data_IF_234631027484
#
_entry.id   IF_234631027484
#
_cell.length_a   1.000
_cell.length_b   1.000
_cell.length_c   1.000
_cell.angle_alpha   90.00
_cell.angle_beta   90.00
_cell.angle_gamma   90.00
#
_symmetry.space_group_name_H-M   'P 1'
#
loop_
_entity.id
_entity.type
_entity.pdbx_description
1 polymer ?
#
# COMPACT_ATOMS: atom_id res chain seq x y z
N UNK A 1 17.96 0.03 -13.52
CA UNK A 1 17.36 -0.15 -12.28
C UNK A 1 16.32 -0.63 -12.38
N UNK A 2 15.75 -1.24 -10.89
CA UNK A 2 14.32 -1.44 -10.62
C UNK A 2 13.96 -0.93 -9.44
N UNK A 3 13.08 -0.21 -8.97
CA UNK A 3 12.74 0.39 -8.04
C UNK A 3 11.37 -0.24 -7.83
N UNK A 4 11.19 -0.46 -6.05
CA UNK A 4 9.92 -0.68 -5.39
C UNK A 4 9.04 0.50 -4.59
N UNK A 5 8.02 -0.41 -4.13
CA UNK A 5 7.76 1.26 -3.56
C UNK A 5 6.99 1.03 -2.08
N UNK A 6 6.83 1.09 -0.85
CA UNK A 6 6.49 0.78 0.57
C UNK A 6 4.78 1.10 -0.17
N UNK A 7 3.42 0.57 0.44
CA UNK A 7 2.15 0.62 0.10
C UNK A 7 2.20 1.44 1.57
N UNK A 8 1.12 2.27 1.57
CA UNK A 8 0.47 3.18 2.67
C UNK A 8 -0.14 2.49 3.49
N UNK A 9 0.67 1.86 4.62
CA UNK A 9 0.17 0.76 5.93
C UNK A 9 -0.66 2.17 6.94
N UNK A 10 0.06 3.24 7.05
CA UNK A 10 -0.29 3.98 8.60
C UNK A 10 -1.86 4.87 8.28
N UNK A 11 -2.70 4.38 9.32
CA UNK A 11 -4.32 5.04 9.04
C UNK A 11 -3.91 6.25 10.34
N UNK A 12 -4.20 7.04 9.97
CA UNK A 12 -4.45 8.31 11.61
C UNK A 12 -5.72 7.83 12.34
N UNK A 13 -6.27 9.03 12.61
CA UNK A 13 -7.48 9.40 13.55
C UNK A 13 -8.64 9.42 12.15
N UNK A 14 -8.47 9.45 11.00
CA UNK A 14 -9.24 9.33 9.80
C UNK A 14 -9.43 7.91 9.44
N UNK A 15 -10.56 7.50 9.02
CA UNK A 15 -11.16 6.17 8.43
C UNK A 15 -9.68 6.55 6.75
N UNK A 16 -9.84 4.47 6.90
CA UNK A 16 -9.28 4.51 5.99
C UNK A 16 -9.63 5.07 4.31
N UNK A 17 -9.69 5.33 3.45
CA UNK A 17 -9.46 5.78 1.89
C UNK A 17 -9.60 5.23 1.34
N UNK A 18 -10.20 4.23 0.50
CA UNK A 18 -10.22 3.36 -0.52
C UNK A 18 -9.70 3.86 -1.86
N UNK A 19 -10.56 4.65 -2.07
CA UNK A 19 -10.05 5.62 -3.34
C UNK A 19 -8.99 6.08 -3.36
N UNK A 20 -8.22 7.07 -2.17
CA UNK A 20 -7.14 7.54 -2.08
C UNK A 20 -5.94 6.52 -2.30
N UNK A 21 -6.14 5.79 -1.67
CA UNK A 21 -5.09 4.16 -1.49
C UNK A 21 -4.93 3.59 -3.36
N UNK A 22 -6.08 3.38 -3.65
CA UNK A 22 -6.61 2.89 -5.39
C UNK A 22 -5.58 4.08 -6.24
N UNK A 23 -5.72 5.29 -6.12
CA UNK A 23 -5.19 6.38 -6.91
C UNK A 23 -3.66 6.95 -6.94
N UNK A 24 -3.16 6.22 -5.31
CA UNK A 24 -1.85 6.30 -5.35
C UNK A 24 -0.98 5.08 -6.00
N UNK A 25 -1.99 3.93 -5.62
CA UNK A 25 -1.00 2.81 -6.19
C UNK A 25 -0.91 2.64 -7.56
N UNK A 26 -2.18 3.35 -8.20
CA UNK A 26 -2.18 3.63 -9.92
C UNK A 26 -1.22 4.47 -10.23
N UNK A 27 -0.94 5.24 -9.95
CA UNK A 27 0.44 6.43 -10.00
C UNK A 27 1.59 5.88 -9.65
N UNK A 28 1.89 4.81 -8.79
CA UNK A 28 2.79 4.21 -8.25
C UNK A 28 3.09 2.94 -9.89
N UNK A 29 2.18 2.48 -10.29
CA UNK A 29 2.01 2.13 -11.61
C UNK A 29 2.58 2.20 -12.80
N UNK A 30 1.91 3.52 -12.93
CA UNK A 30 2.23 4.87 -13.84
C UNK A 30 3.70 5.20 -14.27
N UNK A 31 4.05 5.50 -12.83
CA UNK A 31 5.61 5.56 -13.02
C UNK A 31 6.56 4.36 -13.18
N UNK A 32 6.11 3.51 -13.40
CA UNK A 32 7.32 2.20 -13.87
C UNK A 32 7.68 1.78 -12.18
N UNK A 33 7.04 2.01 -11.14
CA UNK A 33 7.93 0.49 -9.92
C UNK A 33 7.21 -0.52 -10.01
N UNK A 34 8.38 -1.34 -10.39
CA UNK A 34 8.14 -2.63 -10.53
C UNK A 34 7.37 -3.47 -9.31
N UNK A 35 7.83 -3.20 -8.14
CA UNK A 35 6.83 -3.73 -6.86
C UNK A 35 6.60 -2.79 -6.14
N UNK A 36 5.48 -3.78 -4.63
CA UNK A 36 5.51 -2.51 -3.54
C UNK A 36 5.56 -3.66 -3.08
N UNK A 37 5.57 -3.13 -1.41
CA UNK A 37 5.59 -3.93 -0.20
C UNK A 37 4.92 -3.51 1.23
N UNK A 38 4.83 -3.99 1.80
CA UNK A 38 3.96 -4.10 3.17
C UNK A 38 4.99 -4.55 4.23
N UNK A 39 5.35 -3.77 5.39
CA UNK A 39 6.12 -4.32 6.47
C UNK A 39 4.69 -4.56 7.82
N UNK A 40 4.89 -5.74 8.78
CA UNK A 40 4.79 -6.51 9.59
C UNK A 40 5.17 -5.70 10.95
N UNK A 41 4.08 -5.14 12.16
CA UNK A 41 4.12 -4.35 12.98
C UNK A 41 2.91 -4.60 13.77
N UNK A 42 2.76 -5.85 14.46
CA UNK A 42 1.65 -5.64 15.28
C UNK A 42 2.14 -5.27 16.75
N UNK A 43 3.22 -4.82 16.90
CA UNK A 43 3.48 -4.12 18.40
C UNK A 43 3.86 -2.80 18.11
N UNK A 44 3.23 -2.11 19.07
CA UNK A 44 4.05 -0.62 18.86
C UNK A 44 2.34 0.36 19.06
N UNK A 45 2.44 2.02 19.02
CA UNK A 45 1.19 2.82 19.30
C UNK A 45 0.43 2.87 17.79
N UNK A 46 1.86 2.76 16.84
CA UNK A 46 1.22 3.10 15.34
C UNK A 46 -0.47 2.15 14.83
N UNK A 47 -1.03 2.77 14.35
CA UNK A 47 -1.90 2.47 13.47
C UNK A 47 -2.25 1.79 12.40
N UNK A 48 -1.45 0.49 11.92
CA UNK A 48 -1.05 0.08 10.88
C UNK A 48 -1.85 -0.73 10.29
N UNK A 49 -2.05 -0.46 9.08
CA UNK A 49 -3.21 -1.63 8.49
C UNK A 49 -2.53 -3.00 8.16
N UNK A 50 -3.06 -4.48 8.03
CA UNK A 50 -2.05 -5.59 8.65
C UNK A 50 -1.82 -5.83 7.02
N UNK A 51 -0.55 -6.49 7.05
CA UNK A 51 0.00 -6.40 5.89
C UNK A 51 -0.32 -7.18 4.91
N UNK A 52 -0.89 -8.15 5.41
CA UNK A 52 -1.59 -9.64 4.09
C UNK A 52 -2.89 -9.02 3.54
N UNK A 53 -3.65 -8.27 4.39
CA UNK A 53 -5.06 -7.76 3.51
C UNK A 53 -4.88 -6.45 2.85
N UNK A 54 -3.54 -5.49 3.09
CA UNK A 54 -3.07 -4.24 2.73
C UNK A 54 -2.62 -4.72 0.98
N UNK A 55 -1.58 -5.81 0.98
CA UNK A 55 -1.12 -6.19 -0.17
C UNK A 55 -2.05 -7.24 -0.81
N UNK A 56 -3.27 -8.06 -0.84
CA UNK A 56 -4.35 -8.29 -1.19
C UNK A 56 -5.16 -7.07 -1.82
N UNK A 57 -5.12 -6.21 -1.11
CA UNK A 57 -6.36 -5.02 -1.58
C UNK A 57 -5.22 -4.34 -2.66
N UNK A 58 -4.10 -4.07 -2.69
CA UNK A 58 -3.16 -3.70 -3.42
C UNK A 58 -3.44 -4.10 -4.85
N UNK A 59 -2.91 -5.71 -4.87
CA UNK A 59 -3.31 -6.74 -6.08
C UNK A 59 -4.18 -6.45 -6.70
N UNK A 60 -5.58 -6.51 -5.92
CA UNK A 60 -6.85 -6.21 -6.67
C UNK A 60 -6.81 -4.51 -7.18
N UNK A 61 -5.72 -3.85 -6.88
CA UNK A 61 -6.06 -2.27 -7.60
C UNK A 61 -5.37 -1.76 -8.58
N UNK A 62 -4.52 -2.93 -8.64
CA UNK A 62 -3.43 -3.12 -9.74
C UNK A 62 -3.25 -4.44 -10.82
N UNK A 63 -2.53 -3.58 -12.24
CA UNK A 63 -2.16 -5.09 -12.84
C UNK A 63 -1.01 -5.23 -13.54
N UNK A 64 -0.19 -4.78 -12.98
CA UNK A 64 1.34 -4.87 -13.10
C UNK A 64 2.14 -4.33 -11.80
N UNK A 65 1.63 -3.47 -10.94
CA UNK A 65 2.64 -3.69 -10.00
C UNK A 65 2.73 -4.39 -8.77
#
# INVERSE_FOLDING_TARGET
>A
MRFAISIPQHVGDERFDPGAFRAYLHRAEQLGFHSAWTQEGILGPASNLAPIETMAYAAASTNRL
#
